data_IF_909929652756
#
_entry.id   IF_909929652756
#
_cell.length_a   1.000
_cell.length_b   1.000
_cell.length_c   1.000
_cell.angle_alpha   90.00
_cell.angle_beta   90.00
_cell.angle_gamma   90.00
#
_symmetry.space_group_name_H-M   'P 1'
#
loop_
_entity.id
_entity.type
_entity.pdbx_description
1 polymer ?
#
# COMPACT_ATOMS: atom_id res chain seq x y z
N UNK A 1 14.60 -0.60 -17.35
CA UNK A 1 14.40 0.35 -15.81
C UNK A 1 15.78 1.62 -15.79
N UNK A 2 15.50 2.47 -15.36
CA UNK A 2 16.62 3.12 -14.48
C UNK A 2 17.28 2.75 -13.31
N UNK A 3 18.46 2.25 -13.18
CA UNK A 3 19.28 1.39 -11.67
C UNK A 3 18.97 1.96 -10.61
N UNK A 4 18.40 3.21 -10.63
CA UNK A 4 17.73 4.01 -8.74
C UNK A 4 16.41 3.36 -8.73
N UNK A 5 15.51 2.82 -9.40
CA UNK A 5 14.16 2.29 -8.93
C UNK A 5 14.21 0.72 -8.48
N UNK A 6 15.41 0.17 -8.65
CA UNK A 6 15.59 -1.12 -8.39
C UNK A 6 16.08 -1.42 -6.85
N UNK A 7 16.63 -0.20 -6.67
CA UNK A 7 16.91 -0.12 -5.02
C UNK A 7 16.19 0.11 -4.31
N UNK A 8 14.77 0.49 -4.74
CA UNK A 8 13.61 0.84 -4.19
C UNK A 8 12.61 -0.30 -4.13
N UNK A 9 12.81 -1.21 -4.65
CA UNK A 9 11.91 -2.76 -4.64
C UNK A 9 12.38 -3.48 -3.54
N UNK A 10 11.20 -3.68 -2.90
CA UNK A 10 11.33 -4.88 -1.41
C UNK A 10 11.09 -6.25 -2.07
N UNK A 11 12.71 -6.87 -1.39
CA UNK A 11 12.80 -8.38 -1.59
C UNK A 11 11.50 -8.84 -1.86
N UNK A 12 10.76 -10.05 -2.21
CA UNK A 12 9.82 -11.39 -2.19
C UNK A 12 9.01 -11.27 -0.80
N UNK A 13 10.08 -11.99 0.35
CA UNK A 13 9.97 -12.01 1.44
C UNK A 13 9.48 -10.40 2.31
N UNK A 14 9.71 -9.41 1.99
CA UNK A 14 9.72 -8.00 2.40
C UNK A 14 8.15 -7.79 2.00
N UNK A 15 8.33 -7.81 0.46
CA UNK A 15 6.58 -7.26 -0.29
C UNK A 15 5.22 -8.34 0.38
N UNK A 16 5.56 -9.41 1.10
CA UNK A 16 4.46 -10.16 1.49
C UNK A 16 4.20 -9.56 3.17
N UNK A 17 5.06 -9.41 3.94
CA UNK A 17 4.52 -8.21 5.25
C UNK A 17 3.82 -7.11 4.64
N UNK A 18 4.60 -6.51 3.78
CA UNK A 18 3.79 -5.30 3.38
C UNK A 18 2.70 -5.25 3.12
N UNK A 19 2.36 -6.22 2.09
CA UNK A 19 0.81 -6.49 1.60
C UNK A 19 -0.16 -6.96 3.26
N UNK A 20 0.20 -7.45 3.71
CA UNK A 20 -0.47 -7.52 5.16
C UNK A 20 -1.05 -6.28 5.93
N UNK A 21 0.50 -5.51 5.41
CA UNK A 21 0.33 -4.20 6.14
C UNK A 21 -0.60 -3.17 6.04
N UNK A 22 -0.54 -3.35 4.31
CA UNK A 22 -1.14 -2.55 3.60
C UNK A 22 -3.00 -3.13 3.58
N UNK A 23 -3.33 -4.49 3.99
CA UNK A 23 -4.49 -4.77 3.99
C UNK A 23 -4.99 -4.24 5.60
N UNK A 24 -4.27 -4.31 6.96
CA UNK A 24 -4.70 -3.58 7.78
C UNK A 24 -5.13 -2.13 7.78
N UNK A 25 -4.21 -1.03 7.00
CA UNK A 25 -4.61 0.08 6.57
C UNK A 25 -5.93 0.25 5.47
N UNK A 26 -6.22 -0.26 5.24
CA UNK A 26 -7.26 -0.47 4.29
C UNK A 26 -8.57 -0.66 4.49
N UNK A 27 -8.36 -1.81 6.16
CA UNK A 27 -8.98 -1.92 6.90
C UNK A 27 -9.65 -1.04 7.81
N UNK A 28 -8.24 -1.11 8.18
CA UNK A 28 -8.67 0.46 9.53
C UNK A 28 -9.55 1.63 8.84
N UNK A 29 -9.06 1.74 7.54
CA UNK A 29 -9.76 3.26 6.60
C UNK A 29 -10.96 2.48 6.45
N UNK A 30 -11.23 1.55 6.66
CA UNK A 30 -13.22 1.52 5.96
C UNK A 30 -13.40 1.34 7.48
N UNK A 31 -12.98 0.72 8.63
CA UNK A 31 -13.57 0.50 10.20
C UNK A 31 -13.87 1.93 10.42
N UNK A 32 -13.10 3.47 10.18
CA UNK A 32 -12.92 4.52 10.58
C UNK A 32 -14.30 5.56 10.09
N UNK A 33 -14.90 4.21 9.05
CA UNK A 33 -15.99 4.90 7.99
C UNK A 33 -17.30 5.08 9.23
N UNK A 34 -18.48 5.79 9.05
CA UNK A 34 -19.84 5.26 9.66
C UNK A 34 -20.90 3.81 9.60
N UNK A 35 -20.14 3.65 8.19
CA UNK A 35 -20.89 2.33 7.51
C UNK A 35 -19.66 1.25 7.14
N UNK A 36 -18.96 0.86 8.33
CA UNK A 36 -18.10 -0.13 8.18
C UNK A 36 -18.39 -1.39 7.42
N UNK A 37 -19.49 -1.93 7.50
CA UNK A 37 -19.64 -3.39 7.15
C UNK A 37 -19.94 -2.75 5.47
N UNK A 38 -19.97 -1.55 4.76
CA UNK A 38 -19.93 -1.81 3.35
C UNK A 38 -18.78 -1.17 2.87
N UNK A 39 -18.06 -0.04 3.70
CA UNK A 39 -17.00 0.63 3.71
C UNK A 39 -15.61 -0.66 3.32
N UNK A 40 -15.72 -1.46 4.20
CA UNK A 40 -14.82 -2.41 4.47
C UNK A 40 -14.50 -3.07 3.60
N UNK A 41 -15.84 -3.91 2.18
CA UNK A 41 -15.47 -4.67 1.10
C UNK A 41 -14.98 -3.55 0.20
N UNK A 42 -15.83 -2.37 0.18
CA UNK A 42 -15.36 -1.08 -0.67
C UNK A 42 -14.22 -0.77 -0.63
N UNK A 43 -13.19 -0.71 -0.09
CA UNK A 43 -12.16 -0.07 0.27
C UNK A 43 -11.27 -0.90 0.06
N UNK A 44 -11.36 -2.68 0.19
CA UNK A 44 -10.67 -3.98 0.34
C UNK A 44 -11.04 -4.17 -1.26
N UNK A 45 -12.06 -4.46 -2.25
CA UNK A 45 -12.06 -4.27 -3.49
C UNK A 45 -11.45 -2.95 -4.13
N UNK A 46 -11.32 -1.87 -3.79
CA UNK A 46 -10.98 -0.62 -4.34
C UNK A 46 -9.03 -1.06 -4.75
N UNK A 47 -8.46 -1.47 -3.71
CA UNK A 47 -7.23 -2.04 -3.34
C UNK A 47 -7.09 -2.98 -4.48
N UNK A 48 -7.57 -4.02 -4.42
CA UNK A 48 -7.57 -5.08 -5.36
C UNK A 48 -7.94 -4.80 -6.79
N UNK A 49 -8.68 -3.86 -6.91
CA UNK A 49 -8.92 -2.78 -8.28
C UNK A 49 -7.14 -2.65 -8.71
N UNK A 50 -6.66 -1.38 -7.91
CA UNK A 50 -5.79 -0.62 -7.63
C UNK A 50 -4.70 -1.49 -7.91
N UNK A 51 -4.35 -2.63 -7.28
CA UNK A 51 -3.13 -3.57 -6.97
C UNK A 51 -2.88 -3.85 -8.66
N UNK A 52 -4.10 -4.86 -9.64
CA UNK A 52 -3.88 -5.02 -10.56
C UNK A 52 -3.93 -3.80 -11.92
N UNK A 53 -4.53 -3.07 -11.45
CA UNK A 53 -4.25 -1.83 -12.80
C UNK A 53 -3.38 -1.54 -12.37
N UNK A 54 -2.73 -0.85 -11.54
CA UNK A 54 -1.11 -0.22 -11.50
C UNK A 54 -0.18 -1.01 -11.97
N UNK A 55 -0.16 -2.52 -11.72
CA UNK A 55 0.96 -3.48 -12.27
C UNK A 55 0.94 -3.30 -13.87
N UNK A 56 -0.67 -3.60 -14.76
CA UNK A 56 -1.07 -3.42 -16.20
C UNK A 56 -0.27 -1.69 -16.36
N UNK A 57 -0.62 -0.71 -16.04
CA UNK A 57 -0.30 0.34 -16.62
C UNK A 57 1.05 0.50 -16.42
N UNK A 58 1.81 0.26 -15.31
CA UNK A 58 3.94 0.05 -15.11
C UNK A 58 3.94 -1.23 -16.65
N UNK A 59 3.64 -1.14 -16.79
CA UNK A 59 3.92 -3.20 -17.16
C UNK A 59 4.85 -3.81 -16.33
N UNK A 60 4.85 -3.37 -14.80
CA UNK A 60 5.90 -4.16 -14.28
C UNK A 60 5.04 -4.21 -12.97
N UNK A 61 5.03 -5.39 -12.52
CA UNK A 61 3.78 -6.44 -11.40
C UNK A 61 5.07 -5.28 -10.11
N UNK A 62 6.23 -5.82 -9.91
CA UNK A 62 6.91 -5.10 -8.81
C UNK A 62 6.58 -3.67 -8.90
N UNK A 63 7.36 -2.86 -9.91
CA UNK A 63 6.85 -1.40 -9.74
C UNK A 63 5.22 -0.96 -9.30
N UNK A 64 4.37 -1.70 -10.18
CA UNK A 64 3.20 -1.56 -9.39
C UNK A 64 2.61 -1.86 -8.13
N UNK A 65 3.48 -2.78 -7.56
CA UNK A 65 3.58 -3.34 -6.32
C UNK A 65 4.36 -2.12 -5.48
N UNK A 66 4.98 -1.63 -5.35
CA UNK A 66 5.86 -0.56 -4.91
C UNK A 66 5.27 0.89 -4.76
N UNK A 67 3.89 1.19 -5.38
CA UNK A 67 3.18 2.25 -5.89
C UNK A 67 2.40 1.90 -4.94
N UNK A 68 1.57 0.99 -5.35
CA UNK A 68 0.46 0.46 -4.64
C UNK A 68 0.68 0.57 -2.58
N UNK A 69 2.45 0.08 -2.66
CA UNK A 69 2.25 0.54 -0.91
C UNK A 69 2.46 1.92 -0.57
N UNK A 70 3.15 2.31 -1.23
CA UNK A 70 3.06 4.02 -1.59
C UNK A 70 1.79 4.89 -1.40
N UNK A 71 0.92 4.33 -2.28
CA UNK A 71 -0.60 4.78 -2.36
C UNK A 71 -1.10 4.69 -1.29
N UNK A 72 -0.95 3.42 -0.67
CA UNK A 72 -2.25 3.00 0.56
C UNK A 72 -1.56 3.91 1.83
N UNK A 73 -0.43 4.02 2.19
CA UNK A 73 0.32 4.25 2.84
C UNK A 73 -0.06 5.94 3.07
N UNK A 74 -0.40 6.61 1.82
CA UNK A 74 -0.39 7.85 1.32
C UNK A 74 -2.01 8.07 1.76
N UNK A 75 -3.24 7.25 1.10
CA UNK A 75 -4.53 7.13 1.67
C UNK A 75 -4.84 7.00 3.13
N UNK A 76 -4.08 6.35 3.82
CA UNK A 76 -4.27 6.39 5.57
C UNK A 76 -3.49 6.67 6.04
N UNK A 77 -2.55 7.71 5.61
CA UNK A 77 -2.38 8.55 6.42
C UNK A 77 -3.40 10.47 6.03
N UNK A 78 -3.53 10.15 5.10
CA UNK A 78 -4.15 11.76 4.56
C UNK A 78 -5.70 11.57 4.80
N UNK A 79 -6.68 10.55 4.90
CA UNK A 79 -8.07 10.78 4.44
C UNK A 79 -8.02 10.04 6.23
N UNK A 80 -7.81 9.51 7.17
CA UNK A 80 -8.34 9.48 8.42
C UNK A 80 -7.00 10.23 9.69
N UNK A 81 -7.74 10.78 10.53
CA UNK A 81 -6.73 11.46 11.25
C UNK A 81 -5.98 10.46 12.22
N UNK A 82 -6.91 9.60 12.57
CA UNK A 82 -6.73 8.32 13.65
C UNK A 82 -5.72 7.74 13.05
N UNK A 83 -5.29 7.20 11.50
CA UNK A 83 -4.76 6.40 10.60
C UNK A 83 -3.37 7.30 10.11
N UNK A 84 -3.57 8.30 10.55
CA UNK A 84 -2.59 8.90 10.12
C UNK A 84 -0.74 8.68 9.96
N UNK A 85 -0.55 8.14 11.21
CA UNK A 85 0.38 7.68 11.73
C UNK A 85 1.25 6.46 11.57
N UNK A 86 0.10 5.45 11.17
CA UNK A 86 -0.29 3.85 10.58
C UNK A 86 0.21 4.12 9.05
N UNK A 87 -0.20 5.23 8.31
CA UNK A 87 0.55 5.45 6.61
C UNK A 87 1.42 5.60 7.07
N UNK A 88 1.84 6.77 7.80
CA UNK A 88 3.07 7.32 7.53
C UNK A 88 4.49 6.25 7.45
N UNK A 89 4.14 5.43 9.02
CA UNK A 89 4.76 4.30 9.26
C UNK A 89 4.73 3.40 7.74
N UNK A 90 3.45 2.61 7.45
CA UNK A 90 3.71 1.96 6.26
C UNK A 90 4.42 2.86 5.30
N UNK A 91 4.40 3.87 4.88
CA UNK A 91 5.42 4.39 3.75
C UNK A 91 6.87 4.81 4.26
N UNK A 92 7.10 4.68 5.13
CA UNK A 92 8.26 4.41 5.82
C UNK A 92 9.10 3.47 6.02
N UNK A 93 8.05 2.70 5.94
CA UNK A 93 8.31 0.64 6.06
C UNK A 93 9.05 0.31 4.92
N UNK A 94 7.83 1.06 3.78
CA UNK A 94 8.03 0.73 2.50
C UNK A 94 9.12 1.30 2.02
N UNK A 95 9.47 2.25 2.18
CA UNK A 95 11.31 2.81 1.41
C UNK A 95 12.15 1.97 2.30
N UNK A 96 12.32 1.92 4.04
CA UNK A 96 13.78 1.36 4.60
C UNK A 96 13.53 -0.18 3.84
N UNK A 97 12.94 -1.31 3.67
CA UNK A 97 12.71 -2.71 2.91
C UNK A 97 13.25 -2.55 1.75
N UNK A 98 12.54 -1.36 1.11
CA UNK A 98 13.23 -0.83 -0.24
C UNK A 98 14.45 -1.08 -0.33
N UNK A 99 15.39 -0.05 0.75
CA UNK A 99 16.94 0.06 0.76
C UNK A 99 17.48 -0.65 1.16
N UNK A 100 16.73 -1.94 2.08
CA UNK A 100 17.67 -2.80 2.59
C UNK A 100 17.44 -4.50 2.23
N UNK A 101 16.56 -4.20 0.94
CA UNK A 101 16.74 -5.85 0.50
C UNK A 101 16.87 -5.49 -0.73
#
# INVERSE_FOLDING_TARGET
MPPSLALLMPGTAATRWLLLADLACLLLLGLATRRPRVAVPATLGAGFVALNTLGMVVNDFYVGLLLFHVAVGLTAATLVRRTRWIGAAQILLTLLLGVAT
#
